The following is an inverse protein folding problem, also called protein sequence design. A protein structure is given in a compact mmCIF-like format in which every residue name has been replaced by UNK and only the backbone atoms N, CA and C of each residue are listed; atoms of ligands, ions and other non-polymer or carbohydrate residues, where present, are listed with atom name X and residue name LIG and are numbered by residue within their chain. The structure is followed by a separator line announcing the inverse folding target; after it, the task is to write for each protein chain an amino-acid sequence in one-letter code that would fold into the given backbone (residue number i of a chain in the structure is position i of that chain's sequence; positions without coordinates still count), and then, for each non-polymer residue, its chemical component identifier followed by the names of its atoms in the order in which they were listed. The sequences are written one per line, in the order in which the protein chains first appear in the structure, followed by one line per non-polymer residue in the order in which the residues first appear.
data_IF_120821089632
#
_entry.id   IF_120821089632
#
_cell.length_a   1.000
_cell.length_b   1.000
_cell.length_c   1.000
_cell.angle_alpha   90.00
_cell.angle_beta   90.00
_cell.angle_gamma   90.00
#
_symmetry.space_group_name_H-M   'P 1'
#
loop_
_entity.id
_entity.type
_entity.pdbx_description
1 polymer ?
#
# COMPACT_ATOMS: atom_id res chain seq x y z
N UNK A 1 -16.92 -13.93 25.21
CA UNK A 1 -15.92 -13.08 24.13
C UNK A 1 -15.88 -13.36 22.61
N UNK A 2 -16.37 -11.63 22.18
CA UNK A 2 -16.29 -11.62 21.18
C UNK A 2 -15.54 -11.84 19.81
N UNK A 3 -15.70 -13.21 19.53
CA UNK A 3 -14.20 -13.36 18.60
C UNK A 3 -13.92 -12.63 17.40
N UNK A 4 -15.25 -12.03 16.88
CA UNK A 4 -14.79 -11.77 15.56
C UNK A 4 -14.49 -10.19 15.82
N UNK A 5 -15.07 -9.58 17.18
CA UNK A 5 -14.45 -8.11 17.55
C UNK A 5 -12.17 -7.82 17.56
N UNK A 6 -11.87 -9.05 18.49
CA UNK A 6 -10.75 -9.45 18.32
C UNK A 6 -10.19 -9.72 16.85
N UNK A 7 -10.28 -10.56 16.08
CA UNK A 7 -10.44 -10.88 14.66
C UNK A 7 -9.96 -9.47 13.73
N UNK A 8 -10.86 -8.96 13.94
CA UNK A 8 -10.74 -7.53 13.13
C UNK A 8 -10.03 -6.43 13.73
N UNK A 9 -9.86 -6.43 14.93
CA UNK A 9 -8.10 -5.73 15.33
C UNK A 9 -7.51 -6.21 14.88
N UNK A 10 -6.99 -7.69 15.16
CA UNK A 10 -5.83 -8.24 15.10
C UNK A 10 -5.52 -7.89 12.94
N UNK A 11 -6.52 -8.04 12.31
CA UNK A 11 -6.57 -7.92 11.06
C UNK A 11 -6.07 -6.09 10.94
N UNK A 12 -6.43 -5.41 11.11
CA UNK A 12 -6.32 -3.75 11.38
C UNK A 12 -4.76 -3.75 11.54
N UNK A 13 -4.76 -4.22 12.17
CA UNK A 13 -3.27 -4.06 13.03
C UNK A 13 -2.37 -4.55 11.95
N UNK A 14 -2.18 -5.79 11.57
CA UNK A 14 -1.40 -6.45 10.63
C UNK A 14 -1.38 -5.53 9.14
N UNK A 15 -2.20 -4.82 8.44
CA UNK A 15 -2.63 -4.58 7.54
C UNK A 15 -1.86 -3.07 7.81
N UNK A 16 -2.74 -2.53 8.92
CA UNK A 16 -1.60 -1.15 9.11
C UNK A 16 -0.11 -0.94 8.88
N UNK A 17 0.43 -1.96 9.81
CA UNK A 17 1.82 -2.42 9.72
C UNK A 17 2.69 -2.82 8.58
N UNK A 18 1.47 -3.83 7.04
CA UNK A 18 1.77 -3.99 6.17
C UNK A 18 2.09 -2.45 5.58
N UNK A 19 0.73 -1.68 5.52
CA UNK A 19 0.91 -0.26 4.87
C UNK A 19 2.14 0.98 5.02
N UNK A 20 2.63 0.53 5.76
CA UNK A 20 3.82 1.12 6.24
C UNK A 20 5.35 0.72 6.14
N UNK A 21 5.50 -0.90 6.09
CA UNK A 21 6.72 -0.97 5.25
C UNK A 21 6.29 -0.85 4.07
N UNK A 22 5.31 -0.89 3.26
CA UNK A 22 5.19 -0.64 1.93
C UNK A 22 5.10 1.19 1.62
N UNK A 23 4.83 1.84 2.31
CA UNK A 23 4.97 3.22 2.89
C UNK A 23 6.91 3.52 2.85
N UNK A 24 7.34 2.82 3.30
CA UNK A 24 8.83 3.04 3.68
C UNK A 24 9.39 2.48 2.00
N UNK A 25 8.97 1.79 1.61
CA UNK A 25 9.51 0.77 0.19
C UNK A 25 9.42 1.99 -1.02
N UNK A 26 8.17 2.58 -0.73
CA UNK A 26 7.92 3.38 -1.82
C UNK A 26 8.34 4.83 -1.68
N UNK A 27 9.02 5.49 -0.22
CA UNK A 27 9.95 6.37 0.19
C UNK A 27 11.32 6.75 -0.20
N UNK A 28 11.76 5.07 -0.07
CA UNK A 28 12.69 4.77 -0.93
C UNK A 28 12.76 4.79 -2.47
N UNK A 29 11.98 4.13 -3.24
CA UNK A 29 11.53 4.67 -4.43
C UNK A 29 11.59 5.90 -5.20
N UNK A 30 11.66 6.85 -4.12
CA UNK A 30 11.39 8.04 -4.25
C UNK A 30 12.61 8.55 -4.33
N UNK A 31 13.55 8.21 -3.46
CA UNK A 31 15.01 8.69 -3.20
C UNK A 31 15.61 8.34 -4.54
N UNK A 32 15.33 7.07 -4.76
CA UNK A 32 16.41 6.93 -6.08
C UNK A 32 15.51 7.44 -7.47
N UNK A 33 14.47 7.52 -7.70
CA UNK A 33 13.97 8.40 -8.86
C UNK A 33 15.01 10.05 -8.50
N UNK A 34 14.92 10.41 -7.10
CA UNK A 34 15.64 11.84 -7.49
C UNK A 34 16.85 11.69 -7.81
N UNK A 35 17.68 10.73 -7.06
CA UNK A 35 19.33 10.23 -7.48
C UNK A 35 18.95 9.99 -9.40
N UNK A 36 18.36 9.90 -9.62
CA UNK A 36 18.25 9.12 -11.27
C UNK A 36 19.19 10.09 -12.16
N UNK A 37 19.15 9.96 -13.58
CA UNK A 37 19.29 10.82 -14.63
C UNK A 37 17.86 11.48 -15.12
N UNK A 38 18.03 12.48 -15.57
CA UNK A 38 16.95 13.46 -15.74
C UNK A 38 16.09 12.47 -16.83
N UNK A 39 16.14 11.76 -17.76
CA UNK A 39 15.31 10.94 -18.50
C UNK A 39 14.84 9.89 -17.40
N UNK A 40 15.69 9.13 -16.38
CA UNK A 40 15.20 8.17 -15.38
C UNK A 40 14.05 8.81 -14.68
N UNK A 41 14.77 9.65 -14.45
CA UNK A 41 13.79 10.49 -13.07
C UNK A 41 12.83 11.33 -13.45
N UNK A 42 12.23 11.44 -14.62
CA UNK A 42 10.58 12.12 -14.76
C UNK A 42 9.72 10.21 -14.62
N UNK A 43 9.91 9.05 -15.86
CA UNK A 43 9.80 8.20 -15.27
C UNK A 43 9.80 7.26 -14.48
N UNK A 44 10.54 7.38 -13.11
CA UNK A 44 10.75 6.77 -11.84
C UNK A 44 9.85 7.45 -10.83
N UNK A 45 9.61 8.77 -10.93
CA UNK A 45 8.81 9.91 -10.34
C UNK A 45 7.61 9.82 -10.58
N UNK A 46 6.85 9.28 -12.08
CA UNK A 46 5.81 9.02 -12.32
C UNK A 46 5.16 7.75 -11.47
N UNK A 47 6.20 6.82 -11.37
CA UNK A 47 5.45 5.54 -11.21
C UNK A 47 5.35 5.55 -9.57
N UNK A 48 6.25 6.54 -9.57
CA UNK A 48 6.22 6.62 -7.83
C UNK A 48 5.44 7.50 -7.29
N UNK A 49 4.51 8.74 -8.11
CA UNK A 49 3.63 9.56 -7.84
C UNK A 49 2.25 8.62 -8.08
N UNK A 50 2.08 7.48 -8.73
CA UNK A 50 1.16 6.48 -8.93
C UNK A 50 0.87 5.64 -7.35
N UNK A 51 2.41 5.00 -7.31
CA UNK A 51 2.28 4.13 -6.05
C UNK A 51 1.85 5.27 -4.94
N UNK A 52 2.26 6.44 -4.39
CA UNK A 52 1.75 7.06 -3.56
C UNK A 52 0.17 7.25 -2.94
N UNK A 53 -0.35 7.48 -4.57
CA UNK A 53 -1.69 7.71 -4.51
C UNK A 53 -2.20 6.49 -4.21
N UNK A 54 -2.24 5.06 -4.66
CA UNK A 54 -2.52 3.90 -3.94
C UNK A 54 -2.24 3.32 -3.05
N UNK A 55 -1.22 3.97 -2.19
CA UNK A 55 -0.86 3.61 -0.82
C UNK A 55 -1.83 4.34 0.13
N UNK A 56 -1.87 5.91 -0.84
CA UNK A 56 -2.90 6.72 0.14
C UNK A 56 -4.57 6.29 0.32
N UNK A 57 -4.78 5.67 -0.67
CA UNK A 57 -6.14 5.11 -1.50
C UNK A 57 -6.37 3.85 -0.28
N UNK A 58 -5.13 2.97 -0.47
CA UNK A 58 -5.24 1.90 0.43
C UNK A 58 -5.30 2.01 2.31
N UNK A 59 -4.55 3.31 2.78
CA UNK A 59 -4.99 3.46 3.77
C UNK A 59 -6.33 4.20 4.44
N UNK A 60 -6.65 4.72 2.89
CA UNK A 60 -8.08 5.52 3.83
C UNK A 60 -9.45 4.02 3.71
N UNK A 61 -9.01 3.23 2.96
CA UNK A 61 -9.66 1.53 2.86
C UNK A 61 -9.66 0.82 4.24
N UNK A 62 -8.09 1.12 4.49
CA UNK A 62 -8.11 0.13 6.27
C UNK A 62 -8.44 1.31 7.40
N UNK A 63 -8.82 2.35 7.23
CA UNK A 63 -9.26 3.79 8.22
C UNK A 63 -10.68 3.12 7.99
N UNK A 64 -11.70 3.54 6.79
CA UNK A 64 -12.69 2.63 6.55
C UNK A 64 -13.10 1.65 6.92
N UNK A 65 -12.09 0.62 7.06
CA UNK A 65 -12.60 -1.04 7.47
C UNK A 65 -12.31 -0.91 9.39
N UNK A 66 -11.84 0.08 9.89
CA UNK A 66 -11.48 0.21 11.07
C UNK A 66 -12.75 0.40 12.06
N UNK A 67 -13.26 1.32 11.27
CA UNK A 67 -14.64 1.80 11.63
C UNK A 67 -15.59 1.34 11.21
N UNK A 68 -15.51 -0.03 10.17
CA UNK A 68 -17.19 -1.04 9.66
C UNK A 68 -17.88 -1.62 10.83
N UNK A 69 -19.05 -1.56 10.69
CA UNK A 69 -19.96 -2.58 11.43
C UNK A 69 -19.54 -3.74 11.01
N UNK A 70 -20.10 -5.10 11.54
CA UNK A 70 -19.84 -6.39 11.42
C UNK A 70 -20.06 -7.05 9.84
N UNK A 71 -21.58 -6.32 9.30
CA UNK A 71 -22.03 -6.81 8.37
C UNK A 71 -21.47 -6.03 7.09
N UNK A 72 -20.80 -4.66 7.22
CA UNK A 72 -20.05 -3.95 6.30
C UNK A 72 -18.65 -4.53 5.96
N UNK A 73 -18.25 -5.30 7.04
CA UNK A 73 -16.39 -5.37 7.28
C UNK A 73 -15.75 -6.21 6.84
N UNK A 74 -16.59 -7.65 6.52
CA UNK A 74 -16.67 -8.52 5.18
C UNK A 74 -16.20 -7.89 3.73
N UNK A 75 -17.33 -6.84 3.05
CA UNK A 75 -16.66 -6.10 2.10
C UNK A 75 -16.19 -5.28 1.75
N UNK A 76 -15.61 -4.34 2.71
CA UNK A 76 -14.37 -3.45 3.22
C UNK A 76 -13.20 -4.35 3.27
N UNK A 77 -13.25 -5.40 4.01
CA UNK A 77 -12.23 -6.69 3.90
C UNK A 77 -11.08 -6.59 2.73
N UNK A 78 -12.59 -7.23 1.32
CA UNK A 78 -11.77 -7.67 0.27
C UNK A 78 -11.57 -6.78 -0.73
N UNK A 79 -12.24 -5.07 -0.56
CA UNK A 79 -12.17 -4.15 -0.73
C UNK A 79 -10.66 -3.76 -0.64
N UNK A 80 -10.07 -3.92 0.53
CA UNK A 80 -9.20 -3.50 1.35
C UNK A 80 -7.93 -4.46 0.38
N UNK A 81 -8.11 -5.83 0.70
CA UNK A 81 -7.33 -6.38 0.72
C UNK A 81 -7.03 -6.66 -1.32
N UNK A 82 -7.58 -6.16 -2.16
CA UNK A 82 -7.50 -5.88 -3.44
C UNK A 82 -6.49 -4.80 -3.90
N UNK A 83 -6.98 -3.52 -2.44
CA UNK A 83 -6.20 -2.46 -3.15
C UNK A 83 -4.84 -3.04 -2.44
N UNK A 84 -4.43 -3.62 -1.71
CA UNK A 84 -2.94 -3.88 -0.90
C UNK A 84 -2.18 -4.88 -2.21
N UNK A 85 -2.99 -5.91 -2.17
CA UNK A 85 -2.45 -6.71 -3.31
C UNK A 85 -2.30 -5.87 -5.04
N UNK A 86 -2.91 -5.16 -5.29
CA UNK A 86 -2.53 -4.50 -6.39
C UNK A 86 -1.24 -3.55 -6.14
N UNK A 87 -1.14 -2.52 -4.97
CA UNK A 87 -0.36 -2.01 -4.84
C UNK A 87 0.84 -2.77 -4.20
N UNK A 88 0.77 -4.35 -3.73
CA UNK A 88 2.36 -4.83 -3.95
C UNK A 88 2.92 -5.68 -5.14
N UNK A 89 1.78 -5.58 -5.98
CA UNK A 89 2.04 -6.33 -7.53
C UNK A 89 3.15 -4.90 -8.18
N UNK A 90 2.17 -3.79 -7.73
CA UNK A 90 2.97 -2.33 -8.68
C UNK A 90 4.37 -2.11 -8.01
N UNK A 91 4.30 -2.16 -6.73
CA UNK A 91 5.86 -2.13 -5.78
C UNK A 91 7.01 -3.04 -6.56
N UNK A 92 6.43 -4.40 -6.25
CA UNK A 92 7.34 -5.35 -7.43
C UNK A 92 7.66 -5.28 -8.70
N UNK A 93 6.90 -4.86 -9.53
CA UNK A 93 6.92 -4.36 -10.65
C UNK A 93 8.23 -3.23 -10.79
N UNK A 94 7.61 -2.46 -10.31
CA UNK A 94 8.94 -1.24 -10.28
C UNK A 94 10.07 -1.53 -9.57
N UNK A 95 10.24 -2.50 -8.96
CA UNK A 95 11.82 -2.62 -8.12
C UNK A 95 12.41 -3.98 -8.92
N UNK A 96 11.63 -4.39 -9.93
CA UNK A 96 12.12 -5.60 -10.78
C UNK A 96 12.43 -4.52 -12.31
N UNK A 97 11.74 -3.18 -12.57
CA UNK A 97 12.10 -2.94 -13.84
C UNK A 97 13.12 -1.44 -13.32
N UNK A 98 13.62 -1.77 -11.86
CA UNK A 98 14.57 -0.91 -11.60
C UNK A 98 16.36 -1.50 -11.77
N UNK A 99 16.48 -1.13 -12.43
CA UNK A 99 17.89 -1.84 -12.86
C UNK A 99 19.12 -1.34 -11.74
N UNK A 100 19.27 -2.49 -11.30
CA UNK A 100 20.39 -2.47 -10.17
C UNK A 100 21.59 -1.70 -11.14
N UNK A 101 22.38 -0.81 -10.85
CA UNK A 101 23.37 -0.26 -10.96
C UNK A 101 24.42 -0.97 -10.07
#
# INVERSE_FOLDING_TARGET
MDNAASERKAFTLAAQKELEELQAVVANLRTKAEAASQESKAKLRQQVDQLELELHETQQRLTDLGTATAQTWSRLKDAFTKSLEKLKAEIENNRKNSPEN
#
